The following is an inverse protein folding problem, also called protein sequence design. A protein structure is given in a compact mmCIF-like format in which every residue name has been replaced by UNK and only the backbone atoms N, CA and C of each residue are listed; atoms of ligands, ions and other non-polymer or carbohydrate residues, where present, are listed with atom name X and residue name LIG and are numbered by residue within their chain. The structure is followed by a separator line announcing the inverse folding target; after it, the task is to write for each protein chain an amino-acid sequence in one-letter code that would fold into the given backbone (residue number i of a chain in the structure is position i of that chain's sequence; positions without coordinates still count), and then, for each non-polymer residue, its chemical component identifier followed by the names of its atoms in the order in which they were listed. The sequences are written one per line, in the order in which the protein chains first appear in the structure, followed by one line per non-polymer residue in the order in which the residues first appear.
data_IF_975093625551
#
_entry.id   IF_975093625551
#
_cell.length_a   1.000
_cell.length_b   1.000
_cell.length_c   1.000
_cell.angle_alpha   90.00
_cell.angle_beta   90.00
_cell.angle_gamma   90.00
#
_symmetry.space_group_name_H-M   'P 1'
#
loop_
_entity.id
_entity.type
_entity.pdbx_description
1 polymer ?
#
# COMPACT_ATOMS: atom_id res chain seq x y z
N UNK A 1 21.16 -15.81 -13.47
CA UNK A 1 21.51 -13.94 -12.69
C UNK A 1 22.11 -14.52 -11.79
N UNK A 2 23.08 -13.99 -11.68
CA UNK A 2 23.73 -13.92 -10.01
C UNK A 2 23.73 -12.71 -9.91
N UNK A 3 22.74 -12.00 -9.78
CA UNK A 3 22.93 -10.55 -9.49
C UNK A 3 22.75 -10.71 -7.71
N UNK A 4 23.68 -10.09 -7.26
CA UNK A 4 23.72 -10.56 -5.95
C UNK A 4 22.67 -9.60 -4.64
N UNK A 5 21.58 -9.11 -4.98
CA UNK A 5 20.91 -8.35 -5.29
C UNK A 5 20.47 -7.37 -3.97
N UNK A 6 22.05 -6.77 -3.73
CA UNK A 6 22.11 -5.61 -3.02
C UNK A 6 21.56 -4.49 -3.68
N UNK A 7 20.45 -4.25 -3.47
CA UNK A 7 19.67 -3.01 -3.68
C UNK A 7 19.49 -1.96 -2.34
N UNK A 8 20.34 -0.29 -2.80
CA UNK A 8 20.37 0.63 -1.48
C UNK A 8 19.72 1.74 -1.87
N UNK A 9 19.19 2.39 -1.15
CA UNK A 9 18.79 4.17 -1.12
C UNK A 9 19.86 4.52 -0.41
N UNK A 10 20.91 5.72 -1.05
CA UNK A 10 21.80 6.49 -0.28
C UNK A 10 22.82 5.60 0.13
N UNK A 11 23.01 4.44 -0.38
CA UNK A 11 24.04 3.30 0.44
C UNK A 11 23.60 2.81 1.64
N UNK A 12 22.02 2.63 2.12
CA UNK A 12 21.80 1.73 2.97
C UNK A 12 20.31 0.88 2.14
N UNK A 13 20.40 -0.35 3.00
CA UNK A 13 18.98 -0.92 2.32
C UNK A 13 18.75 -1.39 3.83
N UNK A 14 17.04 -2.30 3.93
CA UNK A 14 16.54 -2.71 5.04
C UNK A 14 15.85 -3.99 4.29
N UNK A 15 16.69 -5.21 4.33
CA UNK A 15 15.80 -6.23 3.47
C UNK A 15 14.95 -6.98 4.27
N UNK A 16 13.71 -7.13 3.96
CA UNK A 16 12.44 -7.83 4.51
C UNK A 16 12.80 -9.17 5.04
N UNK A 17 13.62 -9.60 4.68
CA UNK A 17 14.39 -11.52 5.36
C UNK A 17 15.07 -11.24 6.39
N UNK A 18 15.62 -9.62 7.04
CA UNK A 18 16.62 -9.69 8.14
C UNK A 18 15.37 -9.16 8.91
N UNK A 19 14.25 -8.53 8.88
CA UNK A 19 13.23 -8.44 10.05
C UNK A 19 12.33 -9.48 10.23
N UNK A 20 11.75 -10.73 9.50
CA UNK A 20 11.39 -11.34 8.98
C UNK A 20 12.03 -12.31 10.16
N UNK A 21 13.29 -12.72 10.72
CA UNK A 21 13.85 -13.08 11.26
C UNK A 21 13.98 -13.37 12.79
N UNK A 22 12.96 -11.64 13.24
CA UNK A 22 13.00 -11.60 14.76
C UNK A 22 11.27 -11.36 14.92
N UNK A 23 10.84 -11.08 13.80
CA UNK A 23 9.48 -11.47 13.56
C UNK A 23 8.72 -11.78 12.03
N UNK A 24 8.34 -13.06 12.37
CA UNK A 24 8.23 -13.77 11.03
C UNK A 24 6.96 -13.42 9.91
N UNK A 25 5.82 -13.00 10.67
CA UNK A 25 4.97 -12.33 10.35
C UNK A 25 4.91 -10.97 9.14
N UNK A 26 5.14 -11.08 7.95
CA UNK A 26 5.04 -9.98 6.68
C UNK A 26 4.53 -9.08 7.01
N UNK A 27 3.31 -9.07 7.73
CA UNK A 27 2.48 -7.79 7.97
C UNK A 27 2.82 -6.94 9.02
N UNK A 28 3.95 -6.96 9.64
CA UNK A 28 4.71 -6.29 10.45
C UNK A 28 5.99 -5.27 9.87
N UNK A 29 6.44 -6.29 9.21
CA UNK A 29 7.97 -5.66 8.68
C UNK A 29 8.49 -4.16 8.57
N UNK A 30 7.21 -3.56 8.15
CA UNK A 30 7.39 -2.37 7.76
C UNK A 30 7.25 -1.39 9.10
N UNK A 31 7.19 -1.85 10.52
CA UNK A 31 6.81 -1.80 11.99
C UNK A 31 7.67 -1.03 12.57
N UNK A 32 7.81 0.28 12.81
CA UNK A 32 9.13 0.33 13.77
C UNK A 32 8.55 0.08 15.24
N UNK A 33 7.63 0.00 15.33
CA UNK A 33 7.14 -0.56 16.97
C UNK A 33 7.68 -1.96 17.27
N UNK A 34 7.63 -3.03 16.43
CA UNK A 34 7.72 -4.22 16.35
C UNK A 34 9.69 -4.72 15.96
N UNK A 35 10.11 -3.99 14.93
CA UNK A 35 11.40 -3.69 14.59
C UNK A 35 12.44 -3.15 14.76
N UNK A 36 11.84 -1.38 15.35
CA UNK A 36 12.75 -0.41 15.51
C UNK A 36 12.73 0.39 13.98
N UNK A 37 13.33 1.29 13.96
CA UNK A 37 13.41 2.15 12.71
C UNK A 37 14.07 1.19 11.78
N UNK A 38 13.85 1.43 10.20
CA UNK A 38 14.94 1.20 9.26
C UNK A 38 16.18 1.93 9.02
N UNK A 39 16.90 0.85 8.72
CA UNK A 39 18.48 1.40 8.64
C UNK A 39 18.33 2.34 7.16
N UNK A 40 17.58 2.31 5.88
CA UNK A 40 17.09 3.27 4.80
C UNK A 40 16.72 4.58 5.27
N UNK A 41 17.08 5.52 5.00
CA UNK A 41 16.51 6.47 4.87
C UNK A 41 15.22 7.16 5.18
N UNK A 42 15.51 7.81 6.50
CA UNK A 42 13.51 8.33 6.99
C UNK A 42 13.74 9.69 6.55
N UNK A 43 12.62 10.12 6.18
CA UNK A 43 12.07 11.18 5.41
C UNK A 43 11.31 12.15 6.59
N UNK A 44 11.83 13.53 6.93
CA UNK A 44 11.07 13.75 8.16
C UNK A 44 10.36 15.59 7.85
N UNK A 45 9.23 15.35 7.70
CA UNK A 45 8.73 16.49 7.47
C UNK A 45 7.61 16.95 8.57
N UNK A 46 7.25 17.71 8.53
CA UNK A 46 5.56 18.47 9.29
C UNK A 46 4.26 18.70 8.60
N UNK A 47 2.94 18.39 8.93
CA UNK A 47 2.19 19.15 8.19
C UNK A 47 1.90 20.11 7.68
N UNK A 48 1.45 20.58 6.20
CA UNK A 48 1.21 21.83 5.82
C UNK A 48 2.69 22.11 5.17
N UNK A 49 3.99 21.36 5.04
CA UNK A 49 5.15 22.04 4.64
C UNK A 49 5.40 21.22 2.92
N UNK A 50 6.09 21.96 2.07
CA UNK A 50 6.45 20.92 0.78
C UNK A 50 7.69 20.25 0.94
N UNK A 51 7.09 18.83 0.36
CA UNK A 51 8.13 17.58 0.30
C UNK A 51 8.12 17.90 -1.25
N UNK A 52 9.93 17.95 -1.30
CA UNK A 52 10.35 17.76 -2.61
C UNK A 52 11.54 16.13 -2.35
N UNK A 53 11.26 15.59 -3.06
CA UNK A 53 11.84 14.21 -3.29
C UNK A 53 13.15 14.36 -4.60
N UNK A 54 13.97 14.27 -4.41
CA UNK A 54 14.47 14.15 -5.70
C UNK A 54 15.57 12.84 -6.23
N UNK A 55 14.89 12.22 -7.05
CA UNK A 55 15.23 10.85 -7.10
C UNK A 55 15.83 10.62 -8.42
N UNK A 56 16.64 9.90 -7.67
CA UNK A 56 17.81 9.55 -8.82
C UNK A 56 18.31 7.98 -8.85
N UNK A 57 18.04 7.75 -10.25
CA UNK A 57 18.56 6.00 -10.32
C UNK A 57 20.26 6.30 -10.85
N UNK A 58 20.75 6.06 -9.62
CA UNK A 58 22.79 5.92 -10.32
C UNK A 58 23.17 4.80 -10.80
N UNK A 59 22.22 4.25 -10.94
CA UNK A 59 23.00 2.30 -10.92
C UNK A 59 22.06 0.93 -10.76
N UNK A 60 22.16 0.33 -11.66
CA UNK A 60 21.40 -1.58 -11.66
C UNK A 60 21.25 -1.60 -13.20
N UNK A 61 20.61 -2.70 -13.43
CA UNK A 61 19.97 -3.21 -15.08
C UNK A 61 18.88 -2.77 -15.13
N UNK A 62 17.93 -3.32 -13.74
CA UNK A 62 16.42 -2.93 -14.11
C UNK A 62 15.74 -1.63 -13.39
N UNK A 63 14.43 -1.86 -14.02
CA UNK A 63 13.67 -0.92 -13.25
C UNK A 63 13.33 -0.23 -12.49
N UNK A 64 12.95 0.71 -11.56
CA UNK A 64 12.38 0.38 -10.73
C UNK A 64 10.87 1.48 -10.79
N UNK A 65 9.55 1.01 -9.66
CA UNK A 65 8.73 1.77 -9.53
C UNK A 65 8.68 2.25 -8.54
N UNK A 66 8.80 3.28 -7.97
CA UNK A 66 9.05 4.32 -6.32
C UNK A 66 7.70 5.05 -6.39
N UNK A 67 7.00 4.53 -5.05
CA UNK A 67 5.77 4.61 -4.66
C UNK A 67 5.67 5.27 -3.40
N UNK A 68 4.60 5.86 -3.18
CA UNK A 68 4.23 6.88 -1.76
C UNK A 68 2.98 6.47 -1.99
N UNK A 69 2.86 5.76 -0.27
CA UNK A 69 1.23 5.29 0.34
C UNK A 69 0.77 6.67 0.65
N UNK A 70 -0.24 7.21 0.75
CA UNK A 70 -1.39 8.25 1.28
C UNK A 70 -0.71 9.86 0.71
N UNK A 71 0.28 9.63 0.14
CA UNK A 71 0.69 11.29 -1.06
C UNK A 71 0.80 10.91 -2.37
N UNK A 72 0.28 11.90 -3.45
CA UNK A 72 0.67 11.92 -4.74
C UNK A 72 1.13 13.67 -4.68
N UNK A 73 1.37 13.42 -6.41
CA UNK A 73 2.32 14.67 -6.91
C UNK A 73 1.92 14.80 -8.11
N UNK A 74 1.99 15.80 -8.94
CA UNK A 74 1.91 16.24 -10.53
C UNK A 74 2.91 15.46 -11.07
N UNK A 75 2.65 15.05 -12.43
CA UNK A 75 3.60 14.09 -12.69
C UNK A 75 4.39 15.28 -13.87
N UNK A 76 4.06 16.36 -14.20
CA UNK A 76 4.79 17.30 -14.51
C UNK A 76 4.40 18.73 -13.60
N UNK A 77 5.38 19.38 -12.92
CA UNK A 77 4.92 20.30 -11.97
C UNK A 77 4.93 21.52 -12.37
N UNK A 78 5.45 21.68 -13.49
CA UNK A 78 5.11 23.28 -13.86
C UNK A 78 3.48 23.09 -15.01
N UNK A 79 2.65 22.11 -14.87
CA UNK A 79 1.53 21.74 -15.61
C UNK A 79 0.01 21.81 -14.77
N UNK A 80 -0.21 22.75 -14.43
CA UNK A 80 -1.89 22.76 -13.90
C UNK A 80 -2.67 21.60 -13.94
N UNK A 81 -2.53 21.23 -14.78
CA UNK A 81 -3.22 20.37 -15.82
C UNK A 81 -2.71 18.79 -16.22
N UNK A 82 -1.88 18.72 -15.49
CA UNK A 82 -1.07 17.40 -15.28
C UNK A 82 -1.72 16.66 -14.21
N UNK A 83 -2.09 15.23 -14.79
CA UNK A 83 -2.29 14.40 -13.41
C UNK A 83 -1.91 14.10 -12.45
N UNK A 84 -2.66 13.74 -12.13
CA UNK A 84 -1.52 13.53 -10.32
C UNK A 84 -1.47 12.23 -10.45
N UNK A 85 -0.33 11.71 -9.82
CA UNK A 85 0.57 10.19 -9.32
C UNK A 85 1.00 10.04 -8.21
N UNK A 86 1.32 8.87 -7.89
CA UNK A 86 1.80 8.49 -7.15
C UNK A 86 2.48 7.06 -7.13
N UNK A 87 3.13 6.81 -8.04
CA UNK A 87 4.03 6.20 -9.22
C UNK A 87 5.11 6.52 -9.72
N UNK A 88 6.30 6.36 -9.84
CA UNK A 88 7.25 6.99 -11.12
C UNK A 88 8.57 5.89 -11.05
N UNK A 89 7.88 5.23 -12.21
CA UNK A 89 9.26 4.22 -12.90
C UNK A 89 10.40 5.24 -13.43
N UNK A 90 11.29 4.84 -12.81
CA UNK A 90 12.76 5.01 -13.03
C UNK A 90 13.74 3.95 -13.31
N UNK A 91 14.44 4.27 -14.13
CA UNK A 91 15.53 3.75 -14.87
C UNK A 91 17.22 3.99 -14.74
N UNK A 92 17.93 3.42 -15.22
CA UNK A 92 19.76 3.60 -14.93
C UNK A 92 19.55 5.23 -15.48
N UNK A 93 20.00 6.34 -14.79
CA UNK A 93 20.98 7.46 -15.16
C UNK A 93 19.49 8.85 -15.03
N UNK A 94 18.34 8.22 -14.78
CA UNK A 94 17.42 8.92 -14.67
C UNK A 94 17.36 9.73 -13.55
N UNK A 95 16.84 10.66 -13.54
CA UNK A 95 16.03 11.84 -11.74
C UNK A 95 14.60 12.38 -12.55
N UNK A 96 14.23 12.43 -10.95
CA UNK A 96 12.94 13.06 -11.22
C UNK A 96 12.71 13.83 -9.80
N UNK A 97 12.37 15.10 -10.04
CA UNK A 97 12.01 16.27 -8.87
C UNK A 97 10.33 15.59 -8.34
N UNK A 98 9.88 14.85 -7.50
CA UNK A 98 8.69 14.55 -7.21
C UNK A 98 8.26 15.85 -5.65
N UNK A 99 7.25 16.81 -6.30
CA UNK A 99 6.44 17.68 -5.52
C UNK A 99 5.75 17.39 -5.21
N UNK A 100 5.07 16.82 -3.77
CA UNK A 100 4.29 15.60 -2.74
C UNK A 100 3.94 17.37 -2.82
N UNK A 101 2.15 17.42 -3.33
CA UNK A 101 1.43 18.37 -3.71
C UNK A 101 0.16 17.89 -2.98
N UNK A 102 -0.15 17.07 -3.07
CA UNK A 102 -1.85 16.34 -1.48
C UNK A 102 -0.76 16.62 -0.42
N UNK A 103 -2.12 17.26 0.71
CA UNK A 103 -1.83 17.56 1.93
C UNK A 103 -1.75 15.61 2.62
N UNK A 104 -0.85 15.90 3.52
CA UNK A 104 -0.86 14.89 4.82
C UNK A 104 -0.67 14.85 5.75
N UNK A 105 -1.38 14.12 6.46
CA UNK A 105 -1.70 14.55 8.55
C UNK A 105 -0.24 13.67 8.87
N UNK A 106 -0.14 13.87 10.63
CA UNK A 106 1.16 13.37 11.04
C UNK A 106 0.58 11.73 11.26
N UNK A 107 1.71 11.11 11.33
CA UNK A 107 1.70 9.68 11.32
C UNK A 107 2.95 9.22 10.07
N UNK A 108 3.22 8.65 10.26
CA UNK A 108 4.21 7.44 9.23
C UNK A 108 3.70 6.41 8.18
N UNK A 109 4.48 6.89 7.15
CA UNK A 109 3.59 6.62 5.70
C UNK A 109 5.19 6.00 5.00
N UNK A 110 4.48 5.07 4.23
CA UNK A 110 5.39 4.09 3.45
C UNK A 110 6.26 4.86 2.17
N UNK A 111 7.31 4.58 1.90
CA UNK A 111 8.01 4.84 0.24
C UNK A 111 8.46 3.74 0.22
N UNK A 112 8.09 3.10 -1.07
CA UNK A 112 9.08 1.89 -1.64
C UNK A 112 9.57 1.58 -3.00
N UNK A 113 10.07 0.91 -3.48
CA UNK A 113 10.32 0.56 -5.19
C UNK A 113 9.41 -0.66 -5.11
N UNK A 114 8.38 -0.40 -6.23
CA UNK A 114 7.59 -1.93 -6.72
C UNK A 114 7.87 -2.50 -7.66
N UNK A 115 9.02 -2.93 -7.80
CA UNK A 115 9.66 -3.92 -8.62
C UNK A 115 9.41 -5.03 -7.94
N UNK A 116 9.83 -6.19 -8.75
CA UNK A 116 9.54 -7.81 -8.26
C UNK A 116 9.77 -8.10 -7.09
N UNK A 117 10.86 -7.70 -6.46
CA UNK A 117 12.09 -8.03 -5.52
C UNK A 117 12.68 -6.68 -4.65
N UNK A 118 12.07 -5.66 -5.44
CA UNK A 118 12.85 -3.98 -4.96
C UNK A 118 12.50 -3.97 -3.38
N UNK A 119 11.21 -3.99 -2.99
CA UNK A 119 10.99 -4.38 -1.57
C UNK A 119 11.22 -5.09 -0.58
N UNK A 120 11.31 -7.05 -1.27
CA UNK A 120 12.22 -7.45 -0.55
C UNK A 120 13.58 -7.49 0.06
N UNK A 121 14.70 -7.51 -1.07
CA UNK A 121 15.44 -6.62 -0.97
C UNK A 121 16.08 -5.32 -0.33
N UNK A 122 15.06 -4.73 0.00
CA UNK A 122 15.14 -3.40 1.06
C UNK A 122 15.15 -1.98 0.39
N UNK A 123 14.75 -2.20 -0.63
CA UNK A 123 13.78 -0.93 -1.31
C UNK A 123 13.18 0.10 -0.49
N UNK A 124 12.57 0.34 0.00
CA UNK A 124 11.57 1.06 1.25
C UNK A 124 12.27 2.03 2.37
N UNK A 125 11.21 2.41 3.09
CA UNK A 125 11.30 3.85 3.76
C UNK A 125 10.45 3.78 4.52
N UNK A 126 10.44 5.08 5.18
CA UNK A 126 9.83 5.87 6.05
C UNK A 126 9.46 7.39 5.78
N UNK A 127 8.51 7.88 5.57
CA UNK A 127 8.27 9.24 6.00
C UNK A 127 7.23 9.54 6.79
N UNK A 128 8.08 10.09 7.76
CA UNK A 128 7.98 10.40 9.34
C UNK A 128 7.30 12.01 9.35
N UNK A 129 5.56 12.27 9.60
CA UNK A 129 5.19 13.36 9.73
C UNK A 129 4.75 14.24 11.13
N UNK A 130 5.54 14.74 11.49
CA UNK A 130 5.13 14.98 12.77
C UNK A 130 4.16 15.95 13.31
N UNK A 131 3.92 15.42 14.40
CA UNK A 131 2.75 16.07 15.08
C UNK A 131 3.50 17.45 16.01
N UNK A 132 4.56 17.23 16.57
CA UNK A 132 5.16 18.25 17.57
C UNK A 132 6.49 18.20 17.01
N UNK A 133 6.65 19.54 17.37
CA UNK A 133 8.07 19.97 16.82
C UNK A 133 9.21 19.68 17.61
N UNK A 134 10.22 18.94 16.43
CA UNK A 134 11.51 18.28 16.44
C UNK A 134 12.81 19.02 17.15
N UNK A 135 13.87 19.17 17.82
CA UNK A 135 14.73 20.15 17.95
C UNK A 135 15.58 20.46 16.81
N UNK A 136 15.84 19.41 15.79
CA UNK A 136 16.69 19.45 14.39
C UNK A 136 15.63 19.63 13.78
N UNK A 137 14.74 19.49 13.69
CA UNK A 137 13.70 20.01 12.20
C UNK A 137 13.28 21.30 12.08
N UNK A 138 13.29 22.21 11.13
CA UNK A 138 12.61 22.99 11.54
C UNK A 138 11.34 23.49 10.25
N UNK A 139 9.95 23.67 10.81
CA UNK A 139 9.16 23.72 9.45
C UNK A 139 9.46 24.86 8.68
N UNK A 140 9.13 24.50 7.72
CA UNK A 140 8.76 25.85 6.61
C UNK A 140 7.45 26.20 6.48
N UNK A 141 6.65 26.13 7.09
CA UNK A 141 5.29 26.97 7.06
C UNK A 141 5.60 27.57 8.36
N UNK A 142 5.31 28.77 8.67
CA UNK A 142 4.90 29.65 10.19
C UNK A 142 3.48 29.16 10.61
N UNK A 143 2.63 29.30 9.46
CA UNK A 143 1.06 28.60 10.06
C UNK A 143 1.22 27.01 9.82
N UNK A 144 0.68 26.83 10.80
CA UNK A 144 0.27 25.56 11.22
C UNK A 144 -1.00 24.93 10.84
N UNK A 145 -1.28 24.99 9.61
CA UNK A 145 -2.39 24.57 8.88
C UNK A 145 -2.05 22.95 9.16
N UNK A 146 -2.90 22.19 10.59
CA UNK A 146 -2.97 20.98 10.50
C UNK A 146 -4.14 20.66 10.04
N UNK A 147 -4.19 19.99 8.60
CA UNK A 147 -5.30 19.27 8.11
C UNK A 147 -5.44 18.27 9.08
N UNK A 148 -6.69 18.71 9.74
CA UNK A 148 -7.17 17.36 10.26
C UNK A 148 -7.79 17.02 9.19
N UNK A 149 -7.96 15.53 9.39
CA UNK A 149 -8.51 14.67 8.63
C UNK A 149 -10.11 15.03 8.61
N UNK A 150 -10.26 14.95 7.09
CA UNK A 150 -11.91 15.44 7.43
C UNK A 150 -12.61 14.55 7.95
N UNK A 151 -13.53 14.78 8.97
CA UNK A 151 -14.51 13.78 9.62
C UNK A 151 -15.42 13.99 8.78
N UNK A 152 -16.73 12.97 8.26
CA UNK A 152 -17.93 13.15 7.34
C UNK A 152 -18.19 14.41 8.07
N UNK A 153 -18.94 15.08 7.64
CA UNK A 153 -19.82 16.35 7.85
C UNK A 153 -21.46 15.50 7.92
N UNK A 154 -22.31 16.44 8.91
CA UNK A 154 -23.38 15.83 9.30
C UNK A 154 -24.34 15.22 7.42
N UNK A 155 -23.95 16.03 6.28
CA UNK A 155 -24.35 15.93 5.04
C UNK A 155 -23.64 15.17 4.26
N UNK A 156 -22.58 14.81 4.73
CA UNK A 156 -21.64 13.54 4.08
C UNK A 156 -22.14 12.76 3.46
N UNK A 157 -22.00 12.43 1.90
CA UNK A 157 -22.16 11.08 1.07
C UNK A 157 -21.38 9.87 1.61
N UNK A 158 -22.21 8.90 2.12
CA UNK A 158 -21.17 7.99 2.17
C UNK A 158 -21.35 6.39 2.11
N UNK A 159 -20.64 5.99 1.40
CA UNK A 159 -20.77 5.01 0.49
C UNK A 159 -19.80 3.66 1.33
N UNK A 160 -20.96 2.65 1.54
CA UNK A 160 -20.31 1.47 2.18
C UNK A 160 -20.51 0.47 1.67
N UNK A 161 -19.15 -0.33 2.08
CA UNK A 161 -18.88 -2.09 1.72
C UNK A 161 -18.66 -3.09 2.27
N UNK A 162 -19.01 -3.70 2.29
CA UNK A 162 -18.69 -4.52 2.87
C UNK A 162 -17.88 -5.81 1.78
N UNK A 163 -16.77 -6.34 2.18
CA UNK A 163 -15.62 -6.86 1.40
C UNK A 163 -15.30 -7.90 2.60
N UNK A 164 -15.14 -9.14 1.58
CA UNK A 164 -14.30 -10.63 2.10
C UNK A 164 -12.84 -10.57 1.61
N UNK A 165 -11.67 -11.39 1.77
CA UNK A 165 -10.93 -11.37 1.79
C UNK A 165 -10.76 -13.77 2.07
N UNK A 166 -10.57 -14.03 0.70
CA UNK A 166 -10.80 -15.43 0.42
C UNK A 166 -9.98 -16.17 -0.37
N UNK A 167 -9.76 -17.22 0.02
CA UNK A 167 -9.04 -17.63 -0.17
C UNK A 167 -9.19 -19.38 -1.39
N UNK A 168 -8.87 -19.45 -2.82
CA UNK A 168 -9.27 -20.20 -3.75
C UNK A 168 -8.77 -20.42 -5.07
N UNK A 169 -8.45 -21.66 -5.80
CA UNK A 169 -8.04 -21.36 -6.37
C UNK A 169 -8.53 -20.59 -7.67
N UNK A 170 -7.49 -19.91 -8.40
CA UNK A 170 -7.60 -18.80 -9.67
C UNK A 170 -7.49 -19.59 -11.16
N UNK A 171 -8.54 -20.17 -12.30
CA UNK A 171 -8.26 -20.76 -13.03
C UNK A 171 -8.31 -19.50 -13.95
N UNK A 172 -6.92 -19.26 -14.80
CA UNK A 172 -6.72 -18.52 -15.64
C UNK A 172 -7.58 -18.51 -17.38
N UNK A 173 -7.71 -19.38 -17.59
CA UNK A 173 -7.80 -19.85 -19.40
C UNK A 173 -8.17 -21.11 -19.23
N UNK A 174 -9.09 -22.00 -20.08
CA UNK A 174 -9.17 -22.91 -20.55
C UNK A 174 -8.40 -23.98 -20.97
N UNK A 175 -7.11 -24.06 -21.10
CA UNK A 175 -6.00 -24.71 -21.22
C UNK A 175 -5.41 -25.32 -19.24
N UNK A 176 -6.14 -25.07 -18.71
CA UNK A 176 -5.74 -25.41 -17.15
C UNK A 176 -4.50 -24.71 -16.36
N UNK A 177 -4.04 -23.66 -17.20
CA UNK A 177 -3.54 -22.63 -16.78
C UNK A 177 -3.97 -21.87 -15.18
N UNK A 178 -3.70 -21.91 -13.76
CA UNK A 178 -3.99 -21.82 -12.94
C UNK A 178 -3.32 -21.24 -11.68
N UNK A 179 -3.57 -20.20 -10.31
CA UNK A 179 -2.86 -20.48 -9.18
C UNK A 179 -3.30 -20.87 -8.31
N UNK A 180 -3.00 -22.00 -7.61
CA UNK A 180 -3.33 -23.14 -6.44
C UNK A 180 -3.72 -22.13 -5.61
N UNK A 181 -3.13 -21.46 -5.26
CA UNK A 181 -2.95 -20.43 -3.95
C UNK A 181 -3.63 -19.15 -4.21
N UNK A 182 -4.72 -19.27 -5.12
CA UNK A 182 -5.06 -17.95 -5.65
C UNK A 182 -5.94 -16.87 -4.40
N UNK A 183 -6.05 -15.78 -4.33
CA UNK A 183 -6.74 -15.23 -3.20
C UNK A 183 -7.18 -14.08 -3.97
N UNK A 184 -8.52 -13.81 -3.68
CA UNK A 184 -9.70 -12.86 -3.82
C UNK A 184 -9.93 -11.70 -2.87
N UNK A 185 -10.13 -10.45 -3.34
CA UNK A 185 -11.43 -9.82 -2.52
C UNK A 185 -12.40 -9.79 -3.30
N UNK A 186 -13.70 -10.41 -2.81
CA UNK A 186 -15.06 -10.26 -3.17
C UNK A 186 -15.78 -9.52 -2.05
N UNK A 187 -16.86 -9.16 -3.10
CA UNK A 187 -18.28 -8.81 -2.04
C UNK A 187 -18.71 -10.01 -0.48
N UNK A 188 -18.84 -9.41 0.06
CA UNK A 188 -19.29 -10.62 1.69
C UNK A 188 -20.02 -11.25 0.98
N UNK A 189 -21.47 -10.56 0.31
CA UNK A 189 -22.46 -11.42 -0.12
C UNK A 189 -22.35 -12.73 -1.15
N UNK A 190 -21.02 -11.99 -2.29
CA UNK A 190 -20.84 -13.34 -2.81
C UNK A 190 -20.04 -14.28 -2.50
N UNK A 191 -18.85 -14.17 -1.49
CA UNK A 191 -18.49 -14.96 -0.49
C UNK A 191 -18.53 -15.86 -0.34
N UNK A 192 -20.03 -16.79 -0.75
CA UNK A 192 -20.15 -18.18 -0.43
C UNK A 192 -19.96 -18.21 -1.89
N UNK A 193 -20.71 -17.77 -2.75
CA UNK A 193 -20.43 -18.39 -4.39
C UNK A 193 -19.29 -18.10 -4.82
N UNK A 194 -18.33 -17.25 -4.27
CA UNK A 194 -16.95 -17.21 -4.93
C UNK A 194 -16.49 -18.51 -4.36
N UNK A 195 -16.78 -18.52 -3.53
CA UNK A 195 -16.06 -20.47 -3.18
C UNK A 195 -16.43 -22.02 -4.18
N UNK A 196 -17.43 -21.45 -5.15
CA UNK A 196 -17.44 -22.68 -5.74
C UNK A 196 -16.55 -22.47 -7.11
N UNK A 197 -16.66 -24.03 -7.50
CA UNK A 197 -15.60 -24.08 -8.78
C UNK A 197 -16.23 -23.51 -9.89
N UNK A 198 -17.31 -23.27 -10.06
CA UNK A 198 -18.48 -22.01 -10.87
C UNK A 198 -18.29 -21.14 -11.23
N UNK A 199 -17.32 -20.37 -9.95
CA UNK A 199 -17.27 -18.98 -10.06
C UNK A 199 -16.28 -18.75 -10.97
N UNK A 200 -16.38 -18.04 -11.61
CA UNK A 200 -15.44 -17.10 -12.63
C UNK A 200 -15.12 -15.46 -11.74
N UNK A 201 -13.51 -15.80 -11.23
CA UNK A 201 -13.09 -14.59 -10.56
C UNK A 201 -13.09 -13.32 -11.60
N UNK A 202 -13.46 -12.24 -10.56
CA UNK A 202 -13.32 -10.88 -11.13
C UNK A 202 -12.60 -9.96 -10.20
N UNK A 203 -11.72 -9.19 -10.29
CA UNK A 203 -11.60 -7.77 -9.46
C UNK A 203 -12.82 -7.53 -8.82
N UNK A 204 -12.52 -6.77 -7.63
CA UNK A 204 -12.89 -6.45 -6.66
C UNK A 204 -12.93 -4.75 -7.57
N UNK A 205 -14.62 -4.28 -7.72
CA UNK A 205 -14.55 -2.89 -8.22
C UNK A 205 -15.58 -2.06 -6.99
N UNK A 206 -15.01 -0.72 -6.36
CA UNK A 206 -15.67 -0.55 -5.75
C UNK A 206 -15.85 1.25 -6.44
N UNK A 207 -17.07 1.86 -6.09
CA UNK A 207 -17.55 2.61 -6.72
C UNK A 207 -17.97 4.40 -5.62
N UNK A 208 -17.06 5.27 -6.32
CA UNK A 208 -17.38 6.42 -5.39
C UNK A 208 -18.09 7.96 -6.29
N UNK A 209 -18.00 9.05 -6.52
CA UNK A 209 -18.23 10.44 -6.84
C UNK A 209 -17.24 10.59 -5.68
N UNK A 210 -16.72 11.98 -6.74
CA UNK A 210 -15.91 13.50 -5.72
C UNK A 210 -16.58 13.76 -4.30
N UNK A 211 -16.46 13.58 -3.85
CA UNK A 211 -16.78 14.33 -2.74
C UNK A 211 -17.26 13.70 -1.91
N UNK A 212 -17.86 12.34 -1.78
CA UNK A 212 -18.25 10.94 -1.19
C UNK A 212 -17.07 10.46 -0.54
N UNK A 213 -17.51 9.95 0.79
CA UNK A 213 -16.73 9.02 1.86
C UNK A 213 -17.02 7.56 1.76
N UNK A 214 -15.76 6.50 1.73
CA UNK A 214 -16.28 5.21 1.38
C UNK A 214 -16.45 4.65 2.54
N UNK A 215 -16.62 4.15 3.29
CA UNK A 215 -16.57 3.03 4.52
C UNK A 215 -16.64 1.67 4.11
N UNK A 216 -15.32 1.10 4.17
CA UNK A 216 -14.92 -0.47 3.70
C UNK A 216 -15.00 -1.43 4.94
N UNK A 217 -15.46 -2.24 5.39
CA UNK A 217 -15.41 -3.00 6.03
C UNK A 217 -14.94 -4.49 5.59
N UNK A 218 -13.39 -4.48 5.85
CA UNK A 218 -13.00 -5.91 5.05
C UNK A 218 -13.04 -6.54 6.22
N UNK A 219 -13.64 -8.20 6.13
CA UNK A 219 -13.49 -9.39 6.45
C UNK A 219 -12.69 -10.20 6.11
N UNK A 220 -12.02 -10.90 6.78
CA UNK A 220 -10.29 -12.03 6.74
C UNK A 220 -11.42 -13.30 6.85
N UNK A 221 -11.72 -13.78 5.57
CA UNK A 221 -11.88 -15.76 5.25
C UNK A 221 -11.42 -16.45 5.11
N UNK A 222 -9.97 -16.48 5.29
CA UNK A 222 -8.71 -17.21 5.12
C UNK A 222 -9.14 -18.06 6.07
N UNK A 223 -8.55 -19.40 5.63
CA UNK A 223 -8.98 -20.70 6.54
C UNK A 223 -7.78 -20.51 7.53
N UNK A 224 -8.00 -20.58 8.81
CA UNK A 224 -6.78 -21.30 9.80
C UNK A 224 -5.94 -22.44 9.99
N UNK A 225 -7.57 -23.50 9.09
CA UNK A 225 -7.16 -25.04 8.76
C UNK A 225 -6.48 -25.13 7.79
N UNK A 226 -6.07 -24.65 6.73
CA UNK A 226 -5.49 -24.53 5.72
C UNK A 226 -4.88 -23.48 5.35
N UNK A 227 -3.97 -22.96 6.44
CA UNK A 227 -3.14 -21.78 5.65
C UNK A 227 -1.94 -21.82 4.36
N UNK A 228 -2.02 -20.64 3.82
CA UNK A 228 -1.71 -20.49 2.84
C UNK A 228 -0.04 -21.19 3.34
N UNK A 229 0.01 -22.07 2.60
CA UNK A 229 2.13 -22.35 2.65
C UNK A 229 2.53 -21.48 1.96
N UNK A 230 3.93 -22.02 1.66
CA UNK A 230 4.75 -21.69 0.76
C UNK A 230 4.55 -21.26 -0.88
N UNK A 231 4.08 -20.41 -1.26
CA UNK A 231 4.56 -20.32 -3.21
C UNK A 231 5.49 -20.19 -3.53
N UNK A 232 5.71 -21.77 -4.40
CA UNK A 232 6.63 -21.99 -5.13
C UNK A 232 7.08 -20.94 -6.02
N UNK A 233 8.02 -20.21 -6.06
CA UNK A 233 8.85 -19.17 -7.08
C UNK A 233 9.56 -19.68 -7.99
N UNK A 234 9.32 -20.88 -8.91
CA UNK A 234 10.58 -21.78 -9.49
C UNK A 234 11.50 -21.04 -10.14
N UNK A 235 11.16 -19.38 -10.45
CA UNK A 235 12.53 -18.48 -10.95
C UNK A 235 13.27 -18.07 -10.42
N UNK A 236 13.23 -17.56 -8.93
CA UNK A 236 13.87 -16.62 -7.93
C UNK A 236 14.60 -17.51 -6.88
N UNK A 237 15.40 -17.65 -7.22
CA UNK A 237 16.27 -19.07 -5.46
C UNK A 237 16.15 -17.60 -4.54
N UNK A 238 15.00 -17.30 -3.72
CA UNK A 238 15.47 -16.27 -2.69
C UNK A 238 15.51 -17.32 -1.53
N UNK A 239 16.53 -17.57 -1.25
CA UNK A 239 16.91 -18.27 0.03
C UNK A 239 16.02 -18.33 1.42
N UNK A 240 14.72 -17.53 1.16
CA UNK A 240 13.79 -17.46 2.11
C UNK A 240 12.71 -18.02 2.12
N UNK A 241 12.11 -19.27 2.77
CA UNK A 241 10.94 -19.80 2.97
C UNK A 241 10.59 -19.15 4.17
N UNK A 242 9.66 -17.56 3.99
CA UNK A 242 9.07 -17.20 4.80
C UNK A 242 7.41 -17.56 4.17
N UNK A 243 6.69 -17.62 5.51
CA UNK A 243 5.22 -18.17 5.08
C UNK A 243 4.72 -17.00 4.68
N UNK A 244 3.50 -16.86 3.99
CA UNK A 244 2.75 -15.86 3.27
C UNK A 244 2.17 -15.91 4.62
N UNK A 245 2.05 -14.11 5.05
CA UNK A 245 1.09 -13.34 6.09
C UNK A 245 -0.33 -14.17 5.61
N UNK A 246 -1.43 -14.22 7.14
CA UNK A 246 -2.08 -14.92 6.98
C UNK A 246 -3.10 -13.44 7.30
N UNK A 247 -2.72 -12.81 7.74
CA UNK A 247 -3.30 -11.17 7.84
C UNK A 247 -3.33 -10.35 6.68
N UNK A 248 -5.01 -9.76 6.31
CA UNK A 248 -5.14 -9.01 4.88
C UNK A 248 -5.30 -7.56 5.47
N UNK A 249 -5.51 -6.83 4.64
CA UNK A 249 -5.52 -5.02 4.32
C UNK A 249 -6.42 -4.69 3.32
N UNK A 250 -7.05 -3.55 3.48
CA UNK A 250 -6.76 -2.56 2.28
C UNK A 250 -5.88 -1.46 2.38
N UNK A 251 -5.71 -0.85 1.00
CA UNK A 251 -4.80 -0.03 1.19
C UNK A 251 -5.17 0.72 -0.57
N UNK A 252 -5.80 1.32 -0.37
CA UNK A 252 -6.30 2.55 -1.28
C UNK A 252 -5.05 3.51 -2.00
N UNK A 253 -5.10 3.60 -3.39
CA UNK A 253 -3.95 4.90 -3.67
C UNK A 253 -4.70 5.60 -4.15
N UNK A 254 -4.46 7.33 -4.05
CA UNK A 254 -4.86 8.25 -4.26
C UNK A 254 -5.70 9.22 -3.17
N UNK A 255 -6.87 8.34 -2.39
CA UNK A 255 -7.65 8.45 -1.56
C UNK A 255 -6.93 9.16 -0.41
N UNK A 256 -7.96 10.16 0.21
CA UNK A 256 -7.20 10.56 1.20
C UNK A 256 -7.82 9.51 2.72
N UNK A 257 -6.88 9.46 3.51
CA UNK A 257 -7.36 8.76 5.03
C UNK A 257 -6.32 9.02 5.80
N UNK A 258 -7.03 8.50 7.14
CA UNK A 258 -6.25 9.07 8.54
C UNK A 258 -4.56 7.80 8.55
N UNK A 259 -3.46 8.17 8.52
CA UNK A 259 -2.41 7.29 7.93
C UNK A 259 -2.35 5.85 9.31
N UNK A 260 -2.49 6.66 10.71
CA UNK A 260 -2.80 5.70 12.05
C UNK A 260 -3.75 4.73 12.25
N UNK A 261 -4.98 4.90 11.54
CA UNK A 261 -6.70 4.24 11.44
C UNK A 261 -6.63 3.14 10.33
N UNK A 262 -6.33 3.89 8.88
CA UNK A 262 -6.82 3.55 8.08
C UNK A 262 -6.34 3.26 6.18
N UNK A 263 -4.76 3.26 6.55
CA UNK A 263 -3.73 3.20 5.42
C UNK A 263 -4.18 1.69 4.73
N UNK A 264 -4.50 1.02 5.99
CA UNK A 264 -3.77 -0.55 5.66
C UNK A 264 -2.49 -1.10 5.96
N UNK A 265 -2.00 0.01 6.52
CA UNK A 265 -0.75 -0.94 6.64
C UNK A 265 0.30 -0.31 8.03
N UNK A 266 0.74 -1.48 8.54
CA UNK A 266 1.49 -1.21 9.78
C UNK A 266 2.92 -0.74 9.37
N UNK A 267 2.97 0.53 9.37
CA UNK A 267 4.05 1.79 9.36
C UNK A 267 4.71 2.03 10.31
N UNK A 268 6.00 1.84 10.62
CA UNK A 268 6.46 2.90 11.78
C UNK A 268 6.43 2.91 12.83
N UNK A 269 6.34 3.72 13.98
CA UNK A 269 5.46 4.38 14.78
C UNK A 269 3.56 4.44 15.08
N UNK A 270 3.22 4.03 13.70
CA UNK A 270 1.59 4.17 13.57
C UNK A 270 1.24 2.98 14.80
N UNK A 271 0.34 2.96 15.61
CA UNK A 271 0.24 2.39 16.92
C UNK A 271 -0.96 1.56 17.10
N UNK A 272 -1.86 2.00 15.53
CA UNK A 272 -2.54 0.92 15.35
C UNK A 272 -2.52 0.12 14.43
N UNK A 273 -3.39 -1.09 14.96
CA UNK A 273 -3.39 -2.51 13.73
C UNK A 273 -4.52 -2.22 12.74
N UNK A 274 -3.13 -1.86 11.16
CA UNK A 274 -4.20 -1.56 10.28
C UNK A 274 -4.61 -2.92 9.42
N UNK A 275 -4.08 -3.81 9.88
CA UNK A 275 -3.97 -5.82 9.50
C UNK A 275 -5.46 -6.17 9.84
N UNK A 276 -5.98 -7.51 9.32
CA UNK A 276 -7.00 -8.03 9.97
C UNK A 276 -6.70 -9.53 9.71
N UNK A 277 -6.57 -10.55 10.74
CA UNK A 277 -6.64 -11.78 11.42
C UNK A 277 -7.65 -12.43 10.73
N UNK A 278 -7.91 -14.18 10.01
CA UNK A 278 -8.52 -14.66 9.46
C UNK A 278 -9.26 -14.68 10.94
N UNK A 279 -10.63 -14.49 10.50
CA UNK A 279 -11.87 -14.80 10.98
C UNK A 279 -12.00 -13.16 11.77
N UNK A 280 -11.39 -12.27 11.51
CA UNK A 280 -11.79 -10.53 12.32
C UNK A 280 -12.06 -9.96 11.05
N UNK A 281 -12.66 -8.92 11.42
CA UNK A 281 -12.99 -7.98 10.35
C UNK A 281 -12.36 -6.81 10.96
N UNK A 282 -12.52 -5.32 9.77
CA UNK A 282 -11.60 -4.43 10.16
C UNK A 282 -12.86 -2.92 9.48
N UNK A 283 -12.70 -1.82 9.74
CA UNK A 283 -13.82 -0.51 9.09
C UNK A 283 -12.75 -0.19 8.61
N UNK A 284 -12.09 0.57 7.51
CA UNK A 284 -11.55 1.68 6.80
C UNK A 284 -12.51 2.23 6.59
N UNK A 285 -12.10 4.20 6.37
CA UNK A 285 -12.86 5.10 6.69
C UNK A 285 -11.51 6.30 5.22
N UNK A 286 -11.69 6.15 4.27
CA UNK A 286 -11.27 6.97 2.70
C UNK A 286 -12.07 8.23 2.19
N UNK A 287 -11.73 9.63 2.22
CA UNK A 287 -12.17 10.38 1.24
C UNK A 287 -11.86 10.66 -0.37
N UNK A 288 -12.90 10.42 -1.18
CA UNK A 288 -12.76 10.99 -2.31
C UNK A 288 -12.60 12.48 -2.60
N UNK A 289 -11.75 12.98 -2.25
CA UNK A 289 -11.69 14.83 -2.36
C UNK A 289 -11.65 15.41 -3.78
N UNK A 290 -11.39 14.46 -4.74
CA UNK A 290 -11.85 14.69 -6.24
C UNK A 290 -11.90 13.53 -7.15
N UNK A 291 -12.25 13.45 -8.46
CA UNK A 291 -12.36 12.72 -9.49
C UNK A 291 -10.41 12.35 -10.03
N UNK A 292 -10.55 10.84 -9.47
CA UNK A 292 -9.46 10.13 -9.70
C UNK A 292 -9.38 9.29 -10.90
N UNK A 293 -10.60 9.08 -11.58
CA UNK A 293 -10.84 7.22 -12.00
C UNK A 293 -10.58 6.15 -11.35
N UNK A 294 -9.74 5.36 -11.98
CA UNK A 294 -9.35 4.16 -11.62
C UNK A 294 -8.21 4.45 -10.28
N UNK A 295 -8.76 3.96 -8.86
CA UNK A 295 -7.50 4.01 -8.18
C UNK A 295 -7.32 2.75 -7.29
N UNK A 296 -6.27 2.03 -7.63
CA UNK A 296 -5.62 0.52 -7.02
C UNK A 296 -6.24 0.22 -5.44
N UNK A 297 -6.50 -0.64 -4.98
CA UNK A 297 -6.73 -1.07 -3.92
C UNK A 297 -5.59 -2.50 -3.40
N UNK A 298 -5.07 -2.26 -2.70
CA UNK A 298 -3.85 -3.87 -2.66
C UNK A 298 -3.95 -3.92 -0.94
N UNK A 299 -3.78 -4.94 -0.53
CA UNK A 299 -2.90 -6.12 0.37
C UNK A 299 -1.67 -5.48 0.73
N UNK A 300 -1.40 -4.85 2.42
CA UNK A 300 -0.19 -4.93 2.82
C UNK A 300 0.14 -5.74 4.10
N UNK A 301 -0.69 -6.95 4.01
CA UNK A 301 -0.39 -7.66 4.81
C UNK A 301 0.44 -8.29 4.43
N UNK A 302 0.77 -8.71 3.47
CA UNK A 302 1.93 -9.43 2.50
C UNK A 302 1.90 -8.53 1.01
N UNK A 303 3.21 -7.33 1.26
CA UNK A 303 3.17 -6.97 -0.34
C UNK A 303 4.09 -7.84 -1.32
N UNK A 304 4.70 -8.87 -0.57
CA UNK A 304 4.76 -9.46 -2.30
C UNK A 304 3.95 -10.86 -2.20
N UNK A 305 3.41 -11.34 -1.60
CA UNK A 305 2.81 -12.79 -1.87
C UNK A 305 1.46 -12.42 -1.79
N UNK A 306 0.87 -11.44 -1.22
CA UNK A 306 -0.46 -11.12 -1.67
C UNK A 306 -1.29 -10.49 -3.45
N UNK A 307 -0.61 -9.78 -3.40
CA UNK A 307 -1.23 -9.25 -5.00
C UNK A 307 -0.29 -9.81 -6.03
N UNK A 308 0.61 -10.38 -5.74
CA UNK A 308 0.85 -11.74 -6.71
C UNK A 308 0.00 -13.30 -6.84
N UNK A 309 -0.52 -13.06 -6.14
CA UNK A 309 -1.86 -14.16 -5.78
C UNK A 309 -3.33 -13.41 -5.63
N UNK A 310 -3.40 -12.68 -5.97
CA UNK A 310 -4.89 -11.64 -7.21
C UNK A 310 -5.32 -10.79 -5.75
N UNK A 311 -4.76 -10.75 -4.79
CA UNK A 311 -5.60 -9.71 -3.58
C UNK A 311 -5.52 -8.17 -3.89
N UNK A 312 -5.99 -8.38 -4.27
CA UNK A 312 -6.24 -6.46 -5.33
C UNK A 312 -7.77 -6.31 -5.92
N UNK A 313 -7.64 -4.81 -5.88
CA UNK A 313 -8.97 -4.28 -6.50
C UNK A 313 -8.54 -2.70 -7.39
N UNK A 314 -10.02 -2.05 -7.37
CA UNK A 314 -9.83 -0.69 -7.76
C UNK A 314 -11.40 -0.12 -6.97
N UNK A 315 -10.67 1.06 -6.57
CA UNK A 315 -11.91 2.22 -6.14
C UNK A 315 -12.09 3.23 -7.62
N UNK A 316 -13.09 3.18 -8.15
CA UNK A 316 -13.38 3.96 -9.23
C UNK A 316 -14.12 4.79 -8.65
N UNK A 317 -13.23 5.97 -8.71
CA UNK A 317 -13.96 7.78 -8.41
C UNK A 317 -14.66 8.39 -9.63
N UNK A 318 -15.95 8.68 -9.47
CA UNK A 318 -16.50 9.12 -10.98
C UNK A 318 -16.48 10.53 -10.75
N UNK A 319 -17.10 11.45 -11.87
CA UNK A 319 -17.02 12.98 -11.21
C UNK A 319 -18.30 13.12 -10.02
N UNK A 320 -18.81 14.65 -9.70
CA UNK A 320 -19.47 14.56 -8.64
C UNK A 320 -20.77 14.46 -9.36
N UNK A 321 -22.10 13.65 -8.56
CA UNK A 321 -23.00 13.49 -9.64
C UNK A 321 -23.16 12.56 -10.30
N UNK A 322 -22.24 11.80 -10.96
CA UNK A 322 -22.20 10.98 -11.55
C UNK A 322 -23.57 9.46 -11.40
#
# INVERSE_FOLDING_TARGET
HDDPGVMGINYRCEPMRERLKDHSDPAYVFSSLVHGDSATPILETYPGDELMIRLLDGAHEEQHAFNLTGMSWKREIADPLSPDVASQTIGISEAFNIHVTKQYDPGDYLYYFGGADDVWLGLWGIIRVYHHRRKCLKPLCKERRLPLPPCPGKNAIIRKYEVAAIQRKIRYNRYGDHDPDGLLFVPLEEAGEAMLESYEPKPLILRANAGDWIEVTLHNLFDVHNPIEYFDYPTVPLDMPNKPSMRVSLTPQFLNYDPVYDSGINVGYNNREQTVGPGESKKYLWYADREYGACIVQSFGDIRNHRYHGLFGAVIVEPPGA
#
